data_IF_599442618188
#
_entry.id   IF_599442618188
#
_cell.length_a   1.000
_cell.length_b   1.000
_cell.length_c   1.000
_cell.angle_alpha   90.00
_cell.angle_beta   90.00
_cell.angle_gamma   90.00
#
_symmetry.space_group_name_H-M   'P 1'
#
loop_
_entity.id
_entity.type
_entity.pdbx_description
1 polymer ?
#
# COMPACT_ATOMS: atom_id res chain seq x y z
N UNK A 1 -21.53 31.59 -59.48
CA UNK A 1 -21.60 31.94 -58.18
C UNK A 1 -20.82 31.13 -57.04
N UNK A 2 -20.27 31.92 -56.03
CA UNK A 2 -19.59 31.48 -54.91
C UNK A 2 -20.32 31.59 -54.22
N UNK A 3 -20.46 30.79 -53.45
CA UNK A 3 -20.60 30.12 -51.47
C UNK A 3 -19.59 29.84 -51.05
N UNK A 4 -18.60 30.83 -50.39
CA UNK A 4 -17.63 30.29 -49.56
C UNK A 4 -18.48 30.29 -48.22
N UNK A 5 -18.63 29.27 -47.97
CA UNK A 5 -18.40 28.90 -46.32
C UNK A 5 -17.45 28.49 -45.54
N UNK A 6 -16.23 29.19 -45.14
CA UNK A 6 -15.32 28.97 -44.02
C UNK A 6 -15.94 28.77 -42.75
N UNK A 7 -16.30 27.56 -42.87
CA UNK A 7 -16.06 27.37 -41.04
C UNK A 7 -14.39 26.92 -40.71
N UNK A 8 -14.19 28.10 -39.99
CA UNK A 8 -13.55 27.67 -38.91
C UNK A 8 -14.08 27.46 -37.40
N UNK A 9 -13.59 26.33 -37.31
CA UNK A 9 -14.33 25.73 -35.84
C UNK A 9 -13.05 25.38 -35.18
N UNK A 10 -11.48 26.15 -34.78
CA UNK A 10 -10.44 26.29 -34.14
C UNK A 10 -11.55 26.38 -32.31
N UNK A 11 -12.23 24.69 -32.41
CA UNK A 11 -12.27 24.43 -30.67
C UNK A 11 -10.79 24.14 -30.34
N UNK A 12 -9.90 25.24 -29.68
CA UNK A 12 -9.27 24.95 -28.76
C UNK A 12 -9.45 24.71 -27.15
N UNK A 13 -9.83 23.15 -27.66
CA UNK A 13 -10.14 22.91 -26.03
C UNK A 13 -8.48 22.29 -25.15
N UNK A 14 -7.81 23.12 -24.73
CA UNK A 14 -6.93 23.37 -23.82
C UNK A 14 -7.08 23.07 -22.67
N UNK A 15 -7.61 21.77 -22.09
CA UNK A 15 -8.05 21.17 -20.63
C UNK A 15 -6.61 20.62 -20.38
N UNK A 16 -5.66 21.64 -20.31
CA UNK A 16 -4.02 20.99 -19.61
C UNK A 16 -4.67 20.74 -17.93
N UNK A 17 -5.35 19.91 -17.62
CA UNK A 17 -5.69 20.16 -16.10
C UNK A 17 -4.77 18.84 -15.74
N UNK A 18 -3.60 19.06 -16.17
CA UNK A 18 -1.93 18.63 -15.10
C UNK A 18 -1.97 19.01 -13.73
N UNK A 19 -3.14 18.46 -13.27
CA UNK A 19 -2.91 17.59 -11.72
C UNK A 19 -2.13 16.38 -11.86
N UNK A 20 -0.54 16.98 -11.92
CA UNK A 20 0.61 15.91 -11.45
C UNK A 20 0.91 15.78 -10.17
N UNK A 21 -0.77 14.83 -9.55
CA UNK A 21 -0.29 13.77 -8.65
C UNK A 21 0.46 12.96 -8.82
N UNK A 22 1.48 12.84 -9.60
CA UNK A 22 2.54 11.71 -10.34
C UNK A 22 2.46 10.70 -9.12
N UNK A 23 1.54 9.44 -8.88
CA UNK A 23 1.95 8.40 -8.53
C UNK A 23 2.35 7.62 -9.01
N UNK A 24 3.75 7.41 -8.82
CA UNK A 24 4.46 6.52 -9.51
C UNK A 24 4.91 5.17 -9.17
N UNK A 25 4.61 4.60 -10.40
CA UNK A 25 4.73 2.70 -10.08
C UNK A 25 6.45 2.26 -9.13
N UNK A 26 6.06 2.23 -8.25
CA UNK A 26 7.72 1.49 -7.47
C UNK A 26 8.30 0.03 -8.57
N UNK A 27 9.83 0.58 -8.62
CA UNK A 27 10.26 0.07 -9.66
C UNK A 27 11.11 -1.21 -9.32
N UNK A 28 10.41 -2.79 -9.73
CA UNK A 28 10.93 -4.06 -9.17
C UNK A 28 12.27 -4.06 -9.07
N UNK A 29 13.10 -4.19 -8.54
CA UNK A 29 14.72 -4.28 -8.50
C UNK A 29 15.25 -5.82 -8.54
N UNK A 30 14.46 -6.74 -8.13
CA UNK A 30 15.04 -8.08 -8.15
C UNK A 30 13.29 -9.40 -8.45
N UNK A 31 13.41 -10.22 -9.19
CA UNK A 31 12.45 -10.82 -9.40
C UNK A 31 13.01 -12.54 -9.60
N UNK A 32 12.65 -13.35 -8.46
CA UNK A 32 13.10 -14.52 -8.04
C UNK A 32 12.08 -14.84 -7.67
N UNK A 33 11.55 -16.32 -8.27
CA UNK A 33 10.40 -17.23 -7.97
C UNK A 33 10.34 -17.73 -7.05
N UNK A 34 11.80 -17.78 -6.02
CA UNK A 34 12.13 -17.96 -4.58
C UNK A 34 11.89 -17.00 -3.06
N UNK A 35 12.56 -16.07 -3.89
CA UNK A 35 12.68 -14.83 -3.47
C UNK A 35 11.18 -13.96 -3.29
N UNK A 36 10.70 -13.84 -4.36
CA UNK A 36 9.40 -13.17 -5.09
C UNK A 36 9.91 -11.63 -5.11
N UNK A 37 9.08 -10.97 -5.74
CA UNK A 37 9.55 -9.46 -6.32
C UNK A 37 9.82 -8.29 -5.43
N UNK A 38 10.79 -7.93 -5.66
CA UNK A 38 11.37 -7.02 -4.45
C UNK A 38 11.25 -5.32 -5.44
N UNK A 39 10.23 -4.27 -4.60
CA UNK A 39 10.04 -3.11 -4.70
C UNK A 39 11.04 -2.13 -4.28
N UNK A 40 12.21 -1.71 -4.68
CA UNK A 40 12.55 -0.41 -3.90
C UNK A 40 12.30 0.93 -3.90
N UNK A 41 11.51 1.75 -2.90
CA UNK A 41 11.01 2.75 -2.80
C UNK A 41 12.18 4.06 -3.51
N UNK A 42 11.90 4.77 -3.97
CA UNK A 42 12.74 6.30 -3.95
C UNK A 42 12.64 7.20 -3.59
N UNK A 43 11.13 6.94 -2.73
CA UNK A 43 11.23 7.94 -1.51
C UNK A 43 10.82 7.17 -0.44
N UNK A 44 10.75 7.95 0.72
CA UNK A 44 10.70 7.92 2.21
C UNK A 44 9.32 8.70 2.77
N UNK A 45 8.67 7.42 2.56
CA UNK A 45 7.02 7.57 2.68
C UNK A 45 6.51 7.70 4.24
N UNK A 46 5.52 8.96 4.74
CA UNK A 46 5.22 8.95 5.92
C UNK A 46 3.82 8.22 6.17
N UNK A 47 3.00 8.10 4.89
CA UNK A 47 1.73 7.45 4.78
C UNK A 47 1.87 6.38 3.99
N UNK A 48 1.34 5.15 4.89
CA UNK A 48 1.10 3.78 3.98
C UNK A 48 -0.02 3.49 3.74
N UNK A 49 -0.69 3.63 3.02
CA UNK A 49 -1.79 2.66 2.28
C UNK A 49 -2.24 1.45 1.43
N UNK A 50 -1.92 0.65 2.59
CA UNK A 50 -2.40 -0.47 2.16
C UNK A 50 -4.08 -1.39 2.00
N UNK A 51 -4.32 -2.31 0.98
CA UNK A 51 -5.32 -2.76 0.62
C UNK A 51 -5.67 -3.95 -0.33
N UNK A 52 -5.54 -5.00 0.85
CA UNK A 52 -5.40 -6.19 -0.13
C UNK A 52 -6.51 -7.11 0.09
N UNK A 53 -6.56 -7.88 -0.64
CA UNK A 53 -7.94 -8.93 -1.23
C UNK A 53 -7.95 -10.14 0.08
N UNK A 54 -6.33 -10.85 -0.33
CA UNK A 54 -6.97 -12.62 0.10
C UNK A 54 -5.24 -12.40 0.35
N UNK A 55 -4.29 -12.55 1.43
CA UNK A 55 -3.22 -12.14 1.60
C UNK A 55 -2.44 -12.24 3.24
N UNK A 56 -1.37 -12.24 3.32
CA UNK A 56 -0.51 -12.09 4.71
C UNK A 56 0.11 -10.97 4.39
N UNK A 57 0.28 -10.25 5.41
CA UNK A 57 0.91 -8.65 5.22
C UNK A 57 1.67 -9.18 6.32
N UNK A 58 2.78 -8.26 6.18
CA UNK A 58 3.86 -8.22 7.12
C UNK A 58 4.64 -7.23 7.61
N UNK A 59 4.52 -6.02 8.31
CA UNK A 59 5.46 -4.96 8.73
C UNK A 59 6.83 -5.31 9.62
N UNK A 60 8.02 -4.91 8.92
CA UNK A 60 9.13 -5.72 9.68
C UNK A 60 10.30 -4.19 9.25
N UNK A 61 10.82 -4.51 10.48
CA UNK A 61 12.66 -3.38 10.47
C UNK A 61 13.64 -4.13 8.71
N UNK A 62 13.67 -2.81 8.50
CA UNK A 62 14.47 -2.82 7.45
C UNK A 62 15.49 -1.39 7.31
N UNK A 63 16.50 -1.66 6.35
CA UNK A 63 17.26 -0.09 6.12
C UNK A 63 16.71 0.91 5.69
N UNK A 64 15.35 0.22 4.32
CA UNK A 64 15.33 1.13 3.56
C UNK A 64 14.06 1.08 3.23
N UNK A 65 13.15 1.80 3.22
CA UNK A 65 11.85 1.78 2.34
C UNK A 65 12.00 0.68 1.44
N UNK A 66 11.19 -0.71 1.68
CA UNK A 66 11.38 -1.86 0.82
C UNK A 66 9.86 -2.40 0.64
N UNK A 67 9.25 -2.78 -0.49
CA UNK A 67 8.00 -3.70 -0.55
C UNK A 67 8.54 -5.16 -1.52
N UNK A 68 8.40 -6.54 -0.61
CA UNK A 68 8.32 -7.60 -1.54
C UNK A 68 7.16 -8.68 -1.56
N UNK A 69 7.07 -8.93 -2.50
CA UNK A 69 5.66 -10.01 -2.83
C UNK A 69 5.99 -11.25 -2.96
N UNK A 70 5.80 -12.36 -2.04
CA UNK A 70 5.95 -13.40 -2.84
C UNK A 70 4.85 -14.34 -3.28
N UNK A 71 4.69 -15.28 -3.78
CA UNK A 71 3.50 -16.09 -4.73
C UNK A 71 2.59 -15.21 -5.45
N UNK A 72 2.96 -14.17 -6.27
CA UNK A 72 2.47 -13.53 -7.19
C UNK A 72 2.43 -13.89 -8.30
N UNK A 73 2.26 -15.23 -9.22
CA UNK A 73 2.43 -15.64 -10.22
C UNK A 73 1.85 -14.48 -11.19
N UNK A 74 0.87 -13.67 -11.16
CA UNK A 74 -0.05 -13.32 -11.66
C UNK A 74 0.27 -11.76 -12.10
N UNK A 75 1.15 -11.00 -11.51
CA UNK A 75 1.42 -9.70 -10.66
C UNK A 75 0.02 -8.61 -10.03
N UNK A 76 -0.69 -9.49 -9.72
CA UNK A 76 -1.56 -8.96 -9.21
C UNK A 76 -1.38 -7.64 -7.76
N UNK A 77 -0.54 -7.49 -7.42
CA UNK A 77 -0.30 -6.75 -6.02
C UNK A 77 0.42 -5.21 -7.20
N UNK A 78 -0.13 -4.21 -7.20
CA UNK A 78 0.62 -2.52 -7.41
C UNK A 78 1.06 -2.54 -5.96
N UNK A 79 2.48 -1.83 -6.52
CA UNK A 79 3.21 -0.73 -5.64
C UNK A 79 3.38 0.18 -5.88
N UNK A 80 2.38 1.45 -5.98
CA UNK A 80 2.72 2.85 -5.95
C UNK A 80 3.31 3.66 -5.23
N UNK A 81 4.13 4.49 -5.00
CA UNK A 81 4.80 5.80 -4.21
C UNK A 81 4.58 7.11 -4.89
N UNK A 82 4.51 8.28 -4.14
CA UNK A 82 4.64 9.47 -4.04
C UNK A 82 5.52 9.86 -3.18
N UNK A 83 5.86 11.41 -3.02
CA UNK A 83 6.89 11.28 -1.91
C UNK A 83 6.66 11.35 -0.70
N UNK A 84 5.25 11.39 -0.34
CA UNK A 84 4.63 10.95 0.95
C UNK A 84 3.91 9.46 1.34
N UNK A 85 3.46 9.29 0.26
CA UNK A 85 2.28 7.86 0.38
C UNK A 85 3.41 6.76 -0.42
N UNK A 86 3.01 5.73 0.43
CA UNK A 86 2.99 4.45 -0.07
C UNK A 86 1.33 3.27 -0.42
N UNK A 87 1.76 3.15 -1.94
CA UNK A 87 -0.05 2.57 -1.95
C UNK A 87 0.53 1.03 -2.24
N UNK A 88 -0.11 0.13 -1.41
CA UNK A 88 -0.02 -1.02 -1.75
C UNK A 88 -1.30 -2.03 -2.30
N UNK A 89 -1.79 -2.69 -3.48
CA UNK A 89 -3.21 -2.90 -3.74
C UNK A 89 -2.85 -4.22 -4.51
N UNK A 90 -3.86 -5.52 -3.81
CA UNK A 90 -3.97 -6.50 -4.51
C UNK A 90 -5.01 -6.23 -5.40
N UNK A 91 -5.73 -7.47 -6.55
CA UNK A 91 -6.65 -7.04 -7.18
C UNK A 91 -7.64 -8.21 -7.62
N UNK A 92 -6.93 -9.02 -7.41
CA UNK A 92 -7.33 -10.67 -7.21
C UNK A 92 -7.53 -11.95 -6.64
N UNK A 93 -7.92 -12.19 -6.09
CA UNK A 93 -7.99 -13.72 -5.44
C UNK A 93 -7.38 -14.62 -5.71
N UNK A 94 -6.15 -15.15 -4.68
CA UNK A 94 -5.24 -16.42 -5.35
C UNK A 94 -6.08 -17.73 -4.55
N UNK A 95 -5.71 -18.95 -5.21
CA UNK A 95 -5.73 -19.85 -4.75
C UNK A 95 -4.78 -20.27 -3.03
N UNK A 96 -3.86 -19.81 -3.10
CA UNK A 96 -2.77 -19.92 -2.25
C UNK A 96 -2.99 -18.24 -1.75
N UNK A 97 -2.44 -18.08 -0.40
CA UNK A 97 -2.67 -16.43 0.18
C UNK A 97 -0.70 -15.96 -0.12
N UNK A 98 -0.83 -14.96 -0.65
CA UNK A 98 0.19 -14.13 -1.39
C UNK A 98 1.21 -13.57 -0.20
N UNK A 99 2.02 -13.34 -0.07
CA UNK A 99 2.90 -13.09 1.20
C UNK A 99 3.52 -11.70 0.60
N UNK A 100 2.92 -10.49 1.45
CA UNK A 100 3.23 -8.97 1.23
C UNK A 100 4.14 -8.67 2.22
N UNK A 101 5.32 -8.85 2.44
CA UNK A 101 6.74 -7.96 3.26
C UNK A 101 6.55 -6.24 2.92
N UNK A 102 6.57 -5.43 3.58
CA UNK A 102 6.73 -4.10 3.94
C UNK A 102 8.10 -4.34 4.85
N UNK A 103 9.44 -3.34 4.68
CA UNK A 103 10.54 -3.48 5.76
C UNK A 103 10.72 -1.65 5.41
N UNK A 104 10.92 -0.99 6.63
CA UNK A 104 11.34 0.14 6.76
C UNK A 104 12.27 0.41 7.90
N UNK A 105 12.83 2.01 7.81
CA UNK A 105 13.72 2.13 9.17
C UNK A 105 13.34 1.94 10.36
N UNK A 106 13.91 1.86 11.64
CA UNK A 106 13.42 1.82 12.96
C UNK A 106 13.21 3.26 13.21
N UNK A 107 13.69 4.67 12.68
CA UNK A 107 13.45 5.65 13.07
C UNK A 107 12.34 6.32 12.42
N UNK A 108 11.72 5.52 11.62
CA UNK A 108 10.54 6.37 10.67
C UNK A 108 9.17 6.18 11.84
N UNK A 109 9.03 7.41 11.57
CA UNK A 109 7.55 8.02 12.29
C UNK A 109 6.60 8.27 11.40
N UNK A 110 5.51 7.20 11.42
CA UNK A 110 3.98 7.72 9.98
C UNK A 110 2.92 8.47 10.58
N UNK A 111 2.89 9.08 9.65
CA UNK A 111 1.65 10.09 9.75
C UNK A 111 0.79 9.31 9.56
N UNK A 112 0.41 8.63 8.82
CA UNK A 112 -0.80 7.38 8.69
C UNK A 112 -0.02 5.94 8.35
N UNK A 113 -0.79 5.03 9.01
CA UNK A 113 -0.94 3.38 8.61
C UNK A 113 -2.50 2.71 8.08
N UNK A 114 -2.78 3.02 7.03
CA UNK A 114 -4.22 2.55 6.73
C UNK A 114 -4.18 1.07 6.37
N UNK A 115 -4.41 0.21 6.92
CA UNK A 115 -4.40 -1.18 6.35
C UNK A 115 -5.89 -1.57 5.99
N UNK A 116 -6.71 -2.20 4.91
CA UNK A 116 -7.64 -2.88 4.44
C UNK A 116 -7.31 -3.87 3.80
N UNK A 117 -7.80 -5.15 4.62
CA UNK A 117 -7.86 -6.48 4.22
C UNK A 117 -9.21 -7.27 4.30
N UNK A 118 -9.49 -7.76 2.58
CA UNK A 118 -10.60 -8.90 3.00
C UNK A 118 -10.25 -9.87 3.99
N UNK A 119 -9.74 -10.50 3.40
CA UNK A 119 -8.99 -11.64 4.85
C UNK A 119 -7.77 -12.00 4.14
N UNK A 120 -6.90 -12.69 5.73
CA UNK A 120 -5.92 -13.28 5.61
C UNK A 120 -5.05 -12.97 7.51
N UNK A 121 -4.23 -12.59 7.33
CA UNK A 121 -3.64 -12.28 8.30
C UNK A 121 -2.71 -11.26 8.43
N UNK A 122 -2.79 -9.94 9.60
CA UNK A 122 -1.62 -8.86 9.55
C UNK A 122 -1.08 -9.53 10.70
N UNK A 123 0.48 -9.09 10.50
CA UNK A 123 1.96 -9.87 11.17
C UNK A 123 2.59 -8.16 11.64
N UNK A 124 2.41 -7.18 13.01
CA UNK A 124 2.93 -6.51 12.80
C UNK A 124 4.56 -6.87 13.62
N UNK A 125 5.39 -7.09 13.04
CA UNK A 125 6.74 -7.51 13.74
C UNK A 125 7.56 -6.36 13.72
N UNK A 126 7.19 -5.28 14.38
CA UNK A 126 8.16 -4.18 14.30
C UNK A 126 7.79 -3.15 15.60
N UNK A 127 7.92 -2.38 16.21
CA UNK A 127 7.42 -1.16 17.24
C UNK A 127 6.60 0.04 15.70
N UNK A 128 6.05 0.02 15.76
CA UNK A 128 4.86 1.55 15.13
C UNK A 128 4.77 2.63 16.03
N UNK A 129 4.91 3.48 15.37
CA UNK A 129 4.45 4.87 15.88
C UNK A 129 3.80 5.85 14.60
N UNK A 130 3.10 5.95 14.68
CA UNK A 130 1.63 6.98 13.88
C UNK A 130 0.56 7.95 14.18
N UNK A 131 0.39 8.69 13.81
CA UNK A 131 -0.77 9.73 14.31
C UNK A 131 -1.92 9.32 14.19
N UNK A 132 -2.28 8.40 13.08
CA UNK A 132 -3.25 7.38 12.87
C UNK A 132 -2.78 5.82 12.18
N UNK A 133 -3.65 5.71 12.68
CA UNK A 133 -3.85 3.93 12.39
C UNK A 133 -5.54 3.36 11.94
N UNK A 134 -5.54 3.23 10.97
CA UNK A 134 -6.72 2.63 10.98
C UNK A 134 -6.42 1.16 10.56
N UNK A 135 -7.30 -0.31 10.68
CA UNK A 135 -7.34 -1.34 10.16
C UNK A 135 -8.96 -1.55 10.19
N UNK A 136 -9.41 -1.87 8.74
CA UNK A 136 -10.15 -2.85 8.49
C UNK A 136 -10.13 -4.07 8.06
N UNK A 137 -10.49 -5.09 8.49
CA UNK A 137 -10.31 -6.36 8.44
C UNK A 137 -11.85 -6.96 8.37
N UNK A 138 -11.92 -7.69 7.10
CA UNK A 138 -13.25 -8.68 6.69
C UNK A 138 -13.07 -9.83 7.67
N UNK A 139 -11.84 -10.55 7.42
CA UNK A 139 -11.74 -12.14 8.16
C UNK A 139 -10.35 -12.10 8.62
N UNK A 140 -10.26 -12.63 9.45
CA UNK A 140 -8.74 -13.08 9.85
C UNK A 140 -8.14 -12.48 11.28
N UNK A 141 -6.73 -12.83 11.26
CA UNK A 141 -6.22 -12.27 12.37
C UNK A 141 -5.23 -11.31 12.28
N UNK A 142 -5.29 -10.45 13.30
CA UNK A 142 -4.21 -9.60 13.26
C UNK A 142 -3.50 -9.22 14.43
N UNK A 143 -1.96 -9.55 14.43
CA UNK A 143 -1.01 -9.67 15.40
C UNK A 143 -0.17 -8.80 15.42
N UNK A 144 -0.16 -8.11 16.63
CA UNK A 144 1.35 -7.06 16.80
C UNK A 144 2.25 -7.81 18.22
N UNK A 145 3.13 -8.12 18.27
CA UNK A 145 4.04 -8.18 19.13
C UNK A 145 4.45 -7.19 19.46
N UNK A 146 4.80 -6.08 18.91
CA UNK A 146 5.48 -5.14 19.44
C UNK A 146 4.63 -3.98 19.51
N UNK A 147 5.18 -3.22 20.63
CA UNK A 147 4.41 -1.70 20.60
C UNK A 147 4.03 -1.07 19.61
N UNK A 148 2.34 -0.70 19.92
CA UNK A 148 2.39 0.26 18.49
C UNK A 148 1.66 1.37 19.64
N UNK A 149 2.21 2.61 18.82
CA UNK A 149 1.85 3.91 19.76
C UNK A 149 1.17 4.56 18.31
N UNK A 150 -0.52 5.18 18.85
CA UNK A 150 -1.18 5.93 17.84
C UNK A 150 -1.81 7.08 18.39
N UNK A 151 -1.43 8.01 17.75
CA UNK A 151 -2.79 9.29 18.38
C UNK A 151 -3.97 8.88 18.16
N UNK A 152 -4.51 8.20 16.97
CA UNK A 152 -6.19 7.98 16.74
C UNK A 152 -5.42 6.92 16.16
N UNK A 153 -6.45 5.65 16.90
CA UNK A 153 -7.09 4.63 15.84
C UNK A 153 -8.51 4.41 15.92
N UNK A 154 -8.32 3.46 15.43
CA UNK A 154 -9.62 3.02 14.55
C UNK A 154 -9.42 1.82 13.80
N UNK A 155 -10.13 0.96 14.41
CA UNK A 155 -9.92 -0.60 14.15
C UNK A 155 -11.31 -1.57 14.14
N UNK A 156 -11.49 -2.21 13.36
CA UNK A 156 -12.54 -3.11 13.13
C UNK A 156 -12.62 -3.69 12.03
N UNK A 157 -13.17 -5.16 12.81
CA UNK A 157 -12.86 -6.51 12.67
C UNK A 157 -14.22 -7.28 11.81
N UNK A 158 -14.61 -8.00 11.04
CA UNK A 158 -15.69 -8.40 10.95
C UNK A 158 -15.67 -10.20 11.38
N UNK A 159 -15.03 -10.62 10.91
CA UNK A 159 -14.96 -12.47 11.61
C UNK A 159 -13.56 -12.68 12.11
N UNK A 160 -12.59 -12.85 13.30
CA UNK A 160 -11.64 -12.85 13.46
C UNK A 160 -10.88 -12.18 15.03
N UNK A 161 -9.75 -12.05 15.14
CA UNK A 161 -9.41 -11.87 16.10
C UNK A 161 -8.03 -10.50 15.64
N UNK A 162 -7.86 -9.69 17.07
CA UNK A 162 -6.95 -9.07 16.88
C UNK A 162 -6.12 -8.74 17.63
N UNK A 163 -4.79 -8.55 18.10
CA UNK A 163 -4.04 -9.12 19.45
C UNK A 163 -3.34 -7.92 19.28
N UNK A 164 -3.47 -7.30 20.31
CA UNK A 164 -2.10 -6.21 20.41
C UNK A 164 -1.28 -6.50 21.62
N UNK A 165 0.04 -6.80 21.64
CA UNK A 165 1.14 -6.55 22.90
C UNK A 165 0.79 -5.66 23.27
N UNK A 166 0.89 -4.40 23.05
CA UNK A 166 1.02 -2.96 23.71
C UNK A 166 0.33 -2.26 23.01
N UNK A 167 -0.72 -1.69 22.87
CA UNK A 167 -1.53 -0.44 21.97
C UNK A 167 -1.67 0.73 23.21
N UNK A 168 -0.90 1.86 23.13
CA UNK A 168 -1.08 3.66 23.39
C UNK A 168 -1.92 4.46 22.94
#
# INVERSE_FOLDING_TARGET
YDDDDDYDDSSDYDDSDDHDDSEDYARAVDENEEDGTVYQLKYQPTKLDIELKYDDLILEEGDSFCVRVYDDSGKNVTVKESSDTLKVKSTKKLSKNRKVCISYPEDVKLQELEIEMGAGTVYLNRDIETEKLSVEMGAGEFESKNPVTAREADLEIGNGSMTFADLS
#
